data_IF_122356254185
#
_entry.id   IF_122356254185
#
_cell.length_a   1.000
_cell.length_b   1.000
_cell.length_c   1.000
_cell.angle_alpha   90.00
_cell.angle_beta   90.00
_cell.angle_gamma   90.00
#
_symmetry.space_group_name_H-M   'P 1'
#
loop_
_entity.id
_entity.type
_entity.pdbx_description
1 polymer ?
#
# COMPACT_ATOMS: atom_id res chain seq x y z
N UNK A 1 6.16 -8.62 -1.67
CA UNK A 1 4.91 -7.91 -2.47
C UNK A 1 3.73 -7.27 -1.37
N UNK A 2 2.87 -6.62 -1.00
CA UNK A 2 1.56 -6.36 -0.10
C UNK A 2 0.10 -6.51 -0.52
N UNK A 3 -0.31 -6.26 0.11
CA UNK A 3 -2.21 -6.48 0.18
C UNK A 3 -2.78 -5.78 -1.26
N UNK A 4 -2.32 -4.65 -2.07
CA UNK A 4 -2.44 -3.83 -3.05
C UNK A 4 -1.80 -4.85 -3.94
N UNK A 5 -0.59 -5.20 -4.37
CA UNK A 5 -0.59 -6.18 -5.01
C UNK A 5 -0.95 -7.09 -5.62
N UNK A 6 -1.57 -7.97 -4.36
CA UNK A 6 -2.65 -9.24 -3.68
C UNK A 6 -4.07 -8.81 -5.07
N UNK A 7 -4.77 -7.69 -4.19
CA UNK A 7 -6.23 -6.98 -4.89
C UNK A 7 -5.53 -6.83 -6.49
N UNK A 8 -4.91 -6.33 -6.92
CA UNK A 8 -4.25 -5.95 -8.00
C UNK A 8 -4.45 -7.05 -8.76
N UNK A 9 -3.62 -8.33 -8.60
CA UNK A 9 -3.82 -9.43 -9.38
C UNK A 9 -5.16 -9.94 -9.21
N UNK A 10 -5.65 -10.35 -7.58
CA UNK A 10 -6.99 -11.31 -7.67
C UNK A 10 -7.93 -10.48 -8.47
N UNK A 11 -8.57 -9.21 -8.58
CA UNK A 11 -9.19 -8.35 -9.45
C UNK A 11 -8.99 -8.52 -10.89
N UNK A 12 -8.04 -8.92 -11.72
CA UNK A 12 -7.55 -9.00 -12.79
C UNK A 12 -6.57 -7.86 -13.56
N UNK A 13 -6.21 -7.03 -12.66
CA UNK A 13 -5.45 -5.68 -13.14
C UNK A 13 -4.40 -6.61 -14.42
N UNK A 14 -4.75 -5.44 -15.73
CA UNK A 14 -4.50 -5.99 -16.71
C UNK A 14 -2.10 -6.32 -16.92
N UNK A 15 -2.19 -4.90 -15.75
CA UNK A 15 -0.46 -4.23 -16.05
C UNK A 15 -0.33 -3.85 -14.32
N UNK A 16 0.31 -4.06 -13.90
CA UNK A 16 1.42 -3.29 -12.61
C UNK A 16 2.62 -2.90 -12.98
N UNK A 17 2.29 -1.53 -13.34
CA UNK A 17 3.69 -0.38 -13.66
C UNK A 17 4.84 -0.78 -13.14
N UNK A 18 6.07 -0.41 -13.57
CA UNK A 18 7.04 0.05 -12.62
C UNK A 18 6.93 1.23 -12.44
N UNK A 19 6.72 1.78 -11.22
CA UNK A 19 6.69 3.18 -10.72
C UNK A 19 8.18 3.77 -10.98
N UNK A 20 9.11 3.41 -10.98
CA UNK A 20 10.39 3.91 -10.67
C UNK A 20 10.71 4.91 -12.30
N UNK A 21 10.15 4.81 -13.25
CA UNK A 21 10.87 6.06 -14.27
C UNK A 21 9.63 7.13 -14.10
N UNK A 22 8.76 7.11 -12.84
CA UNK A 22 8.17 8.00 -12.85
C UNK A 22 8.58 9.18 -11.15
N UNK A 23 9.45 8.18 -10.27
CA UNK A 23 10.05 8.34 -9.37
C UNK A 23 10.63 9.82 -9.14
N UNK A 24 10.32 10.46 -7.93
CA UNK A 24 11.43 11.80 -8.29
C UNK A 24 11.64 12.46 -6.87
N UNK A 25 12.59 13.33 -6.19
CA UNK A 25 12.91 13.52 -5.20
C UNK A 25 12.83 12.21 -4.32
N UNK A 26 12.67 12.15 -2.91
CA UNK A 26 13.20 11.18 -1.91
C UNK A 26 12.34 9.57 -2.55
N UNK A 27 11.54 9.74 -3.37
CA UNK A 27 11.41 8.33 -3.74
C UNK A 27 12.26 7.58 -4.86
N UNK A 28 12.95 8.81 -5.62
CA UNK A 28 13.38 8.30 -6.47
C UNK A 28 14.42 7.83 -5.91
N UNK A 29 15.13 8.56 -4.93
CA UNK A 29 16.01 8.08 -3.88
C UNK A 29 15.98 6.65 -2.47
N UNK A 30 14.72 6.62 -2.66
CA UNK A 30 14.25 4.99 -1.98
C UNK A 30 14.06 4.49 -3.18
N UNK A 31 14.48 4.49 -4.25
CA UNK A 31 14.94 3.19 -5.12
C UNK A 31 16.36 2.94 -5.50
N UNK A 32 17.00 3.84 -5.68
CA UNK A 32 18.85 3.83 -5.71
C UNK A 32 19.02 2.84 -4.13
N UNK A 33 18.50 3.89 -3.28
CA UNK A 33 19.13 3.25 -1.88
C UNK A 33 18.75 1.58 -1.96
N UNK A 34 17.14 1.27 -2.24
CA UNK A 34 16.63 -0.02 -2.28
C UNK A 34 16.23 -0.49 -3.20
N UNK A 35 17.00 -1.15 -4.32
CA UNK A 35 17.41 -1.57 -5.74
C UNK A 35 16.09 -2.40 -5.74
N UNK A 36 16.55 -3.38 -5.11
CA UNK A 36 15.10 -4.77 -4.73
C UNK A 36 13.88 -4.54 -4.42
N UNK A 37 13.64 -3.19 -4.11
CA UNK A 37 12.13 -2.84 -3.72
C UNK A 37 10.78 -3.33 -4.86
N UNK A 38 11.33 -4.20 -6.26
CA UNK A 38 10.14 -4.42 -7.05
C UNK A 38 9.59 -2.97 -7.47
N UNK A 39 8.54 -3.64 -8.08
CA UNK A 39 7.55 -3.11 -8.88
C UNK A 39 6.36 -2.37 -7.87
N UNK A 40 6.71 -1.88 -7.23
CA UNK A 40 5.91 -1.24 -5.80
C UNK A 40 6.49 0.03 -5.20
N UNK A 41 5.29 1.34 -5.28
CA UNK A 41 5.66 2.31 -4.72
C UNK A 41 5.75 2.79 -3.56
N UNK A 42 7.18 2.86 -2.98
CA UNK A 42 7.13 3.03 -1.38
C UNK A 42 6.67 4.16 -1.21
N UNK A 43 6.06 4.23 0.18
CA UNK A 43 5.30 5.25 1.23
C UNK A 43 6.25 5.65 2.11
N UNK A 44 7.70 6.33 2.28
CA UNK A 44 8.64 5.83 3.49
C UNK A 44 8.48 6.97 4.25
N UNK A 45 7.35 7.84 4.45
CA UNK A 45 7.07 8.33 5.18
C UNK A 45 6.39 9.98 4.92
N UNK A 46 5.45 10.56 5.54
CA UNK A 46 4.77 11.88 5.10
C UNK A 46 4.80 13.33 5.53
N UNK A 47 6.08 13.29 5.58
CA UNK A 47 6.35 14.99 5.78
C UNK A 47 6.42 15.84 4.37
N UNK A 48 6.30 16.85 4.52
CA UNK A 48 5.76 17.91 3.52
C UNK A 48 6.18 17.59 1.96
N UNK A 49 7.25 17.63 2.29
CA UNK A 49 8.33 17.18 0.97
C UNK A 49 8.04 16.00 0.20
N UNK A 50 7.78 14.85 1.32
CA UNK A 50 7.76 13.61 1.03
C UNK A 50 6.33 13.58 0.45
N UNK A 51 5.39 14.09 0.86
CA UNK A 51 4.30 14.06 0.51
C UNK A 51 3.94 14.72 -1.07
N UNK A 52 4.83 15.53 -1.60
CA UNK A 52 5.10 16.66 -2.53
C UNK A 52 5.48 15.61 -3.97
N UNK A 53 6.65 14.66 -3.29
CA UNK A 53 7.01 13.82 -4.44
C UNK A 53 6.24 12.88 -3.86
N UNK A 54 5.28 12.00 -3.48
CA UNK A 54 4.25 11.21 -3.59
C UNK A 54 3.68 11.44 -4.81
N UNK A 55 2.92 12.81 -4.85
CA UNK A 55 1.79 13.17 -5.23
C UNK A 55 2.88 13.20 -7.02
N UNK A 56 3.32 13.91 -6.87
CA UNK A 56 4.58 14.34 -8.24
C UNK A 56 4.62 12.91 -8.85
N UNK A 57 5.20 12.31 -7.90
CA UNK A 57 5.27 10.46 -8.34
C UNK A 57 4.35 10.13 -9.00
N UNK A 58 3.08 9.94 -8.35
CA UNK A 58 1.82 9.40 -8.64
C UNK A 58 1.44 10.04 -9.69
N UNK A 59 1.44 11.68 -9.84
CA UNK A 59 0.31 11.99 -11.29
C UNK A 59 1.75 12.20 -12.25
N UNK A 60 2.78 11.56 -12.20
CA UNK A 60 3.45 11.15 -13.53
C UNK A 60 3.30 9.36 -14.30
N UNK A 61 3.06 8.98 -13.42
CA UNK A 61 2.74 7.52 -13.79
C UNK A 61 2.15 6.92 -14.49
N UNK A 62 1.96 6.61 -15.84
CA UNK A 62 1.36 6.28 -16.56
C UNK A 62 0.54 5.03 -16.44
N UNK A 63 -0.82 5.56 -15.42
CA UNK A 63 -1.45 4.45 -14.85
C UNK A 63 -3.24 5.17 -15.21
N UNK A 64 -3.76 4.07 -15.00
CA UNK A 64 -5.70 4.38 -15.00
C UNK A 64 -6.12 4.58 -13.54
N UNK A 65 -5.50 3.71 -12.75
CA UNK A 65 -5.82 3.35 -10.74
C UNK A 65 -4.39 3.53 -10.18
N UNK A 66 -4.94 3.79 -9.17
CA UNK A 66 -3.89 3.63 -7.83
C UNK A 66 -4.37 3.11 -6.74
N UNK A 67 -3.88 1.74 -6.32
CA UNK A 67 -4.10 0.85 -5.21
C UNK A 67 -3.19 1.39 -3.98
N UNK A 68 -4.04 2.12 -3.31
CA UNK A 68 -3.28 1.79 -1.66
C UNK A 68 -3.82 1.12 -1.18
N UNK A 69 -2.13 0.66 -0.26
CA UNK A 69 -2.29 -0.38 0.79
C UNK A 69 -1.57 -0.32 2.19
N UNK A 70 -1.82 0.92 2.04
CA UNK A 70 -1.01 1.43 3.56
C UNK A 70 -1.94 1.21 5.04
N UNK A 71 -1.49 1.79 5.71
CA UNK A 71 -2.59 0.96 7.33
C UNK A 71 -3.48 2.50 7.29
N UNK A 72 -2.77 3.76 7.23
CA UNK A 72 -3.19 5.32 6.99
C UNK A 72 -4.44 4.87 5.86
N UNK A 73 -5.33 6.31 5.76
CA UNK A 73 -5.56 6.56 4.39
C UNK A 73 -4.98 7.90 4.00
N UNK A 74 -3.91 7.41 3.04
CA UNK A 74 -3.57 8.28 1.74
C UNK A 74 -4.25 9.36 1.25
N UNK A 75 -5.57 9.52 1.18
CA UNK A 75 -6.53 9.89 0.30
C UNK A 75 -7.27 11.37 1.49
N UNK A 76 -6.49 11.04 2.50
CA UNK A 76 -6.88 12.44 3.42
C UNK A 76 -5.11 13.48 3.36
N UNK A 77 -4.24 12.91 2.95
CA UNK A 77 -2.85 13.48 2.88
C UNK A 77 -2.04 13.98 1.77
N UNK A 78 -2.81 12.96 0.84
CA UNK A 78 -2.03 13.33 -0.54
C UNK A 78 -3.36 13.74 -1.34
N UNK A 79 -2.75 14.87 -2.59
CA UNK A 79 -4.22 15.11 -3.73
C UNK A 79 -3.54 14.63 -4.92
N UNK A 80 -4.03 14.10 -5.59
CA UNK A 80 -3.52 13.29 -7.07
C UNK A 80 -4.60 13.64 -7.97
N UNK A 81 -4.18 13.50 -9.30
CA UNK A 81 -5.34 13.45 -10.54
C UNK A 81 -5.31 12.56 -11.09
N UNK A 82 -5.58 11.01 -10.12
CA UNK A 82 -5.93 9.79 -10.69
C UNK A 82 -6.96 9.16 -9.87
N UNK A 83 -7.66 8.33 -9.95
CA UNK A 83 -8.73 7.60 -9.13
C UNK A 83 -7.93 6.63 -8.24
N UNK A 84 -8.24 6.62 -6.93
CA UNK A 84 -7.62 5.87 -6.11
C UNK A 84 -8.18 5.23 -5.31
N UNK A 85 -7.98 3.67 -4.89
CA UNK A 85 -8.52 2.78 -4.32
C UNK A 85 -7.85 2.36 -3.18
N UNK A 86 -8.47 2.34 -2.04
CA UNK A 86 -7.69 1.88 -0.62
C UNK A 86 -8.32 0.25 -0.59
N UNK A 87 -7.37 -0.70 -0.17
CA UNK A 87 -7.58 -2.24 -0.13
C UNK A 87 -6.89 -2.50 1.34
N UNK A 88 -7.75 -3.30 2.22
CA UNK A 88 -7.29 -3.15 3.67
C UNK A 88 -7.10 -5.32 3.33
N UNK A 89 -6.12 -5.44 4.24
CA UNK A 89 -6.43 -6.87 4.48
C UNK A 89 -6.61 -7.01 5.84
N UNK A 90 -7.36 -8.28 6.33
CA UNK A 90 -7.02 -8.49 8.10
C UNK A 90 -7.15 -10.02 8.29
N UNK A 91 -6.41 -9.87 9.10
CA UNK A 91 -5.93 -11.19 9.35
C UNK A 91 -7.74 -12.17 9.72
N UNK A 92 -7.38 -13.46 8.94
CA UNK A 92 -8.29 -14.30 8.93
C UNK A 92 -7.72 -16.14 9.81
N UNK A 93 -8.18 -15.83 11.04
CA UNK A 93 -7.57 -17.31 11.80
C UNK A 93 -8.23 -18.64 11.14
N UNK A 94 -7.45 -19.28 10.80
CA UNK A 94 -7.76 -20.36 10.13
C UNK A 94 -7.76 -21.79 11.06
N UNK A 95 -8.86 -22.73 11.50
CA UNK A 95 -8.74 -23.63 12.37
C UNK A 95 -9.25 -23.13 13.79
N UNK A 96 -9.33 -24.40 14.64
CA UNK A 96 -10.05 -23.97 16.29
C UNK A 96 -8.77 -24.79 17.15
N UNK A 97 -8.97 -24.48 18.07
CA UNK A 97 -9.52 -22.92 18.88
C UNK A 97 -8.70 -21.65 18.14
N UNK A 98 -9.65 -20.96 17.93
CA UNK A 98 -8.90 -19.55 17.55
C UNK A 98 -8.62 -18.71 19.16
N UNK A 99 -7.59 -17.60 18.53
CA UNK A 99 -7.39 -16.66 19.68
C UNK A 99 -8.49 -16.06 20.56
N UNK A 100 -9.71 -16.06 19.78
CA UNK A 100 -10.77 -15.18 20.64
C UNK A 100 -11.41 -16.48 21.65
N UNK A 101 -11.71 -17.96 21.04
CA UNK A 101 -11.43 -19.13 21.71
C UNK A 101 -10.58 -19.27 23.40
N UNK A 102 -9.84 -19.00 23.07
CA UNK A 102 -8.44 -19.24 24.05
C UNK A 102 -8.78 -17.93 25.07
N UNK A 103 -8.89 -16.93 24.60
CA UNK A 103 -8.90 -16.13 25.57
C UNK A 103 -10.55 -15.83 26.46
N UNK A 104 -11.56 -16.65 25.87
CA UNK A 104 -12.43 -16.85 26.28
C UNK A 104 -12.53 -17.92 27.81
N UNK A 105 -12.22 -18.77 26.78
CA UNK A 105 -12.17 -20.15 28.07
C UNK A 105 -11.13 -20.05 29.41
N UNK A 106 -10.15 -19.07 29.33
CA UNK A 106 -8.83 -18.75 30.50
C UNK A 106 -9.80 -17.28 31.00
N UNK A 107 -10.13 -16.30 30.24
CA UNK A 107 -10.50 -15.02 30.96
C UNK A 107 -11.93 -14.43 31.20
N UNK A 108 -12.88 -15.50 30.25
CA UNK A 108 -14.44 -15.29 29.99
C UNK A 108 -14.89 -14.99 31.78
N UNK A 109 -15.41 -13.91 31.93
CA UNK A 109 -15.98 -14.22 33.32
C UNK A 109 -17.58 -15.39 33.20
N UNK A 110 -17.45 -15.89 34.28
CA UNK A 110 -18.39 -17.09 34.75
C UNK A 110 -19.91 -16.99 34.63
#
# INVERSE_FOLDING_TARGET
YGAGWVAAQRFGAAEIVDPRPFAVGSIHDTYVKYPNTGTILPAMGYGEDMVKDLEKTINKADVDLVISATPIDLTRIIKINKPMQRVRYELQEIGQPNLEEVLKAKFGKK
#
